data_IF_365954884791
#
_entry.id   IF_365954884791
#
_cell.length_a   1.000
_cell.length_b   1.000
_cell.length_c   1.000
_cell.angle_alpha   90.00
_cell.angle_beta   90.00
_cell.angle_gamma   90.00
#
_symmetry.space_group_name_H-M   'P 1'
#
loop_
_entity.id
_entity.type
_entity.pdbx_description
1 polymer ?
#
# COMPACT_ATOMS: atom_id res chain seq x y z
N UNK A 1 16.21 -15.85 4.05
CA UNK A 1 15.34 -14.67 4.37
C UNK A 1 14.62 -14.05 2.67
N UNK A 2 13.27 -14.27 2.92
CA UNK A 2 12.61 -13.58 1.76
C UNK A 2 13.15 -12.50 1.50
N UNK A 3 14.03 -12.32 0.74
CA UNK A 3 14.23 -10.79 0.05
C UNK A 3 12.77 -10.12 -0.77
N UNK A 4 12.58 -9.53 0.15
CA UNK A 4 11.94 -8.27 -0.10
C UNK A 4 11.67 -7.46 -1.81
N UNK A 5 11.12 -7.68 -2.98
CA UNK A 5 11.55 -7.17 -4.55
C UNK A 5 10.82 -6.15 -4.36
N UNK A 6 11.31 -5.51 -5.01
CA UNK A 6 10.66 -4.53 -5.78
C UNK A 6 11.07 -3.97 -7.13
N UNK A 7 11.08 -3.67 -8.37
CA UNK A 7 11.30 -3.05 -9.56
C UNK A 7 12.37 -2.20 -9.63
N UNK A 8 13.21 -2.45 -10.49
CA UNK A 8 14.48 -1.41 -10.68
C UNK A 8 13.59 -0.04 -10.99
N UNK A 9 14.07 1.34 -11.37
CA UNK A 9 13.75 2.42 -11.59
C UNK A 9 13.11 2.72 -12.70
N UNK A 10 13.92 1.86 -13.89
CA UNK A 10 13.14 2.28 -15.08
C UNK A 10 12.16 1.22 -15.29
N UNK A 11 11.44 0.81 -14.18
CA UNK A 11 9.48 0.33 -14.47
C UNK A 11 9.09 1.40 -14.20
N UNK A 12 9.45 2.51 -12.78
CA UNK A 12 8.53 2.92 -12.67
C UNK A 12 8.66 4.80 -13.44
N UNK A 13 9.92 4.83 -14.11
CA UNK A 13 10.03 5.66 -15.11
C UNK A 13 9.53 5.87 -16.34
N UNK A 14 8.95 4.63 -16.82
CA UNK A 14 8.00 4.18 -17.35
C UNK A 14 6.62 4.25 -17.37
N UNK A 15 6.13 5.06 -16.24
CA UNK A 15 5.21 5.27 -15.68
C UNK A 15 4.44 3.78 -15.33
N UNK A 16 5.10 2.63 -15.32
CA UNK A 16 4.27 1.48 -14.60
C UNK A 16 4.33 1.64 -12.95
N UNK A 17 3.23 1.80 -12.57
CA UNK A 17 2.71 1.09 -11.60
C UNK A 17 2.90 -0.37 -10.70
N UNK A 18 3.09 -0.86 -9.70
CA UNK A 18 3.21 -2.03 -9.02
C UNK A 18 2.80 -2.32 -7.79
N UNK A 19 2.56 -3.65 -7.91
CA UNK A 19 1.35 -3.96 -6.60
C UNK A 19 1.85 -5.32 -6.16
N UNK A 20 2.12 -5.92 -4.99
CA UNK A 20 2.71 -6.95 -3.80
C UNK A 20 2.53 -7.26 -3.00
N UNK A 21 2.65 -8.06 -2.51
CA UNK A 21 2.24 -8.72 -0.94
C UNK A 21 3.52 -8.95 -0.39
N UNK A 22 3.37 -9.09 0.91
CA UNK A 22 4.14 -10.01 1.71
C UNK A 22 3.43 -10.71 2.93
N UNK A 23 3.04 -11.83 3.00
CA UNK A 23 1.90 -12.53 4.04
C UNK A 23 0.98 -11.55 3.83
N UNK A 24 0.44 -10.43 4.80
CA UNK A 24 -0.77 -10.13 5.40
C UNK A 24 -0.67 -8.56 4.74
N UNK A 25 1.02 -8.33 4.58
CA UNK A 25 1.32 -6.95 3.76
C UNK A 25 0.84 -6.74 2.71
N UNK A 26 0.44 -6.16 2.24
CA UNK A 26 -0.44 -5.57 0.82
C UNK A 26 0.15 -3.82 0.78
N UNK A 27 0.92 -3.71 -0.57
CA UNK A 27 1.62 -2.43 -1.29
C UNK A 27 1.34 -2.31 -2.89
N UNK A 28 1.04 -0.64 -2.83
CA UNK A 28 0.60 -0.47 -4.11
C UNK A 28 1.53 0.87 -4.28
N UNK A 29 2.62 0.89 -5.61
CA UNK A 29 3.50 1.90 -5.60
C UNK A 29 3.10 2.55 -7.23
N UNK A 30 2.78 3.60 -7.52
CA UNK A 30 2.20 4.59 -8.18
C UNK A 30 3.33 5.64 -8.51
N UNK A 31 4.23 5.87 -9.61
CA UNK A 31 4.56 7.18 -10.08
C UNK A 31 3.47 8.07 -10.54
N UNK A 32 3.81 9.39 -9.26
CA UNK A 32 2.66 9.99 -9.60
C UNK A 32 3.16 11.57 -11.23
N UNK A 33 4.08 12.01 -10.88
CA UNK A 33 4.90 12.85 -11.85
C UNK A 33 6.24 12.04 -12.17
N UNK A 34 7.19 13.08 -12.84
CA UNK A 34 8.23 12.13 -13.25
C UNK A 34 9.47 12.34 -12.02
N UNK A 35 9.09 13.04 -10.96
CA UNK A 35 9.71 12.96 -9.97
C UNK A 35 9.78 12.04 -8.40
N UNK A 36 8.56 11.96 -8.36
CA UNK A 36 7.67 10.96 -7.39
C UNK A 36 7.01 9.79 -7.43
N UNK A 37 7.45 8.83 -6.69
CA UNK A 37 6.41 7.65 -6.36
C UNK A 37 5.94 8.14 -5.02
N UNK A 38 4.30 7.60 -5.60
CA UNK A 38 3.58 7.73 -4.04
C UNK A 38 3.32 6.04 -3.91
N UNK A 39 3.80 5.70 -2.76
CA UNK A 39 3.71 4.46 -2.04
C UNK A 39 2.15 4.12 -0.97
N UNK A 40 1.45 3.36 -1.12
CA UNK A 40 0.22 3.15 -0.39
C UNK A 40 0.78 1.74 0.38
N UNK A 41 0.03 1.83 1.65
CA UNK A 41 0.28 0.31 2.71
C UNK A 41 -0.93 -0.40 3.34
N UNK A 42 -1.70 -1.34 3.23
CA UNK A 42 -2.71 -1.73 3.69
C UNK A 42 -2.64 -3.30 4.63
N UNK A 43 -3.26 -3.58 5.42
CA UNK A 43 -3.40 -4.88 5.65
C UNK A 43 -4.60 -5.40 4.64
N UNK A 44 -4.19 -6.80 4.26
CA UNK A 44 -5.02 -7.88 3.65
C UNK A 44 -6.33 -8.66 4.97
N UNK A 45 -7.14 -8.93 4.03
CA UNK A 45 -7.01 -9.89 2.83
C UNK A 45 -7.45 -9.42 1.59
N UNK A 46 -8.15 -8.02 1.99
CA UNK A 46 -8.96 -7.58 0.74
C UNK A 46 -8.07 -6.40 -0.18
N UNK A 47 -8.51 -6.50 -1.13
CA UNK A 47 -7.86 -5.67 -2.21
C UNK A 47 -8.02 -4.26 -1.81
N UNK A 48 -7.32 -2.96 -2.22
CA UNK A 48 -6.96 -1.81 -2.16
C UNK A 48 -8.81 -0.72 -2.65
N UNK A 49 -9.50 -1.11 -3.02
CA UNK A 49 -10.98 -1.04 -3.32
C UNK A 49 -11.43 -1.30 -1.91
N UNK A 50 -11.59 -2.13 -1.29
CA UNK A 50 -11.83 -2.31 0.37
C UNK A 50 -11.09 -2.60 1.75
N UNK A 51 -10.31 -1.82 1.56
CA UNK A 51 -9.20 -1.78 2.19
C UNK A 51 -9.08 -0.26 2.87
N UNK A 52 -9.12 -0.33 3.63
CA UNK A 52 -8.75 1.34 4.68
C UNK A 52 -6.49 1.37 4.29
N UNK A 53 -6.41 2.14 3.72
CA UNK A 53 -4.65 2.91 3.73
C UNK A 53 -4.06 2.70 5.12
N UNK A 54 -2.90 2.02 5.75
CA UNK A 54 -2.42 2.77 6.64
C UNK A 54 -1.74 3.84 6.62
N UNK A 55 -1.15 3.44 5.87
CA UNK A 55 -0.05 4.80 5.23
C UNK A 55 -0.42 4.80 3.64
N UNK A 56 -0.62 6.43 3.46
CA UNK A 56 0.04 6.57 1.87
C UNK A 56 1.17 8.03 2.25
N UNK A 57 2.24 7.64 1.46
CA UNK A 57 3.61 8.52 1.66
C UNK A 57 4.10 8.72 -0.15
N UNK A 58 4.94 9.57 0.01
CA UNK A 58 5.84 9.88 -1.08
C UNK A 58 7.01 9.70 -1.12
N UNK A 59 7.93 8.77 -2.39
CA UNK A 59 9.08 9.09 -2.70
C UNK A 59 9.77 9.73 -3.38
N UNK A 60 10.96 10.31 -3.86
CA UNK A 60 11.84 10.80 -4.87
C UNK A 60 11.74 9.20 -6.42
N UNK A 61 11.55 9.80 -7.60
CA UNK A 61 11.95 8.71 -8.11
C UNK A 61 13.40 8.41 -8.77
N UNK A 62 14.03 7.64 -8.15
CA UNK A 62 15.18 7.96 -8.31
C UNK A 62 15.98 6.45 -7.61
N UNK A 63 17.12 6.19 -7.88
CA UNK A 63 17.65 5.27 -6.54
C UNK A 63 17.56 5.25 -5.10
N UNK A 64 17.80 6.21 -4.99
CA UNK A 64 18.10 7.09 -3.91
C UNK A 64 16.09 6.46 -3.07
N UNK A 65 15.38 7.21 -3.60
CA UNK A 65 13.89 6.53 -3.25
C UNK A 65 13.31 5.43 -3.32
N UNK A 66 13.81 4.53 -4.16
CA UNK A 66 13.63 3.15 -4.29
C UNK A 66 13.95 2.39 -3.11
N UNK A 67 15.27 2.97 -2.76
CA UNK A 67 16.02 2.57 -1.67
C UNK A 67 15.26 2.69 -0.50
N UNK A 68 14.99 4.20 0.07
CA UNK A 68 14.13 4.53 0.63
C UNK A 68 12.38 3.79 0.82
N UNK A 69 12.29 3.70 -0.04
CA UNK A 69 10.74 2.95 -0.28
C UNK A 69 10.95 1.46 -0.04
N UNK A 70 12.00 0.47 -0.16
CA UNK A 70 12.48 -0.85 0.16
C UNK A 70 12.52 -0.78 1.85
N UNK A 71 13.04 0.26 2.03
CA UNK A 71 13.36 0.11 3.61
C UNK A 71 11.97 0.37 4.61
N UNK A 72 11.33 1.47 3.89
CA UNK A 72 9.92 2.11 4.39
C UNK A 72 8.75 0.14 4.47
N UNK A 73 8.77 -0.33 2.99
CA UNK A 73 8.27 -1.44 3.16
C UNK A 73 8.96 -2.85 3.90
N UNK A 74 10.19 -2.57 4.28
CA UNK A 74 10.46 -3.87 5.24
C UNK A 74 9.56 -3.22 6.79
N UNK A 75 9.92 -2.29 7.51
CA UNK A 75 9.40 -1.75 8.31
C UNK A 75 7.99 -2.02 8.43
N UNK A 76 6.67 -1.73 7.78
CA UNK A 76 5.43 -2.34 7.41
C UNK A 76 5.25 -3.77 7.22
N UNK A 77 5.90 -4.33 6.51
CA UNK A 77 5.81 -6.05 6.63
C UNK A 77 6.15 -6.47 8.06
N UNK A 78 7.35 -6.10 8.81
CA UNK A 78 7.55 -6.43 10.14
C UNK A 78 6.49 -6.21 11.01
N UNK A 79 5.63 -4.98 10.68
CA UNK A 79 4.79 -4.24 11.50
C UNK A 79 3.09 -5.29 11.44
N UNK A 80 2.63 -4.96 9.97
CA UNK A 80 1.60 -5.98 9.45
C UNK A 80 1.58 -7.18 9.88
N UNK A 81 2.94 -8.07 9.47
CA UNK A 81 2.79 -9.50 10.00
C UNK A 81 2.89 -9.96 11.69
N UNK A 82 3.96 -8.83 12.62
CA UNK A 82 3.19 -9.02 13.89
C UNK A 82 2.37 -9.34 14.30
N UNK A 83 1.36 -8.65 13.77
CA UNK A 83 -0.35 -9.01 14.62
C UNK A 83 -0.92 -9.82 14.97
N UNK A 84 -1.54 -10.31 15.90
CA UNK A 84 -2.62 -11.44 15.97
C UNK A 84 -2.86 -12.07 14.75
N UNK A 85 -3.32 -13.14 14.36
CA UNK A 85 -4.07 -13.28 12.96
C UNK A 85 -5.64 -12.99 13.09
N UNK A 86 -6.30 -12.53 12.33
CA UNK A 86 -7.59 -11.93 12.21
C UNK A 86 -8.88 -13.13 12.04
N UNK A 87 -10.09 -13.44 12.65
CA UNK A 87 -10.95 -14.01 12.33
C UNK A 87 -11.76 -13.49 10.77
N UNK A 88 -12.33 -14.77 10.33
CA UNK A 88 -13.17 -14.31 8.96
C UNK A 88 -14.02 -13.32 9.44
N UNK A 89 -14.92 -12.98 10.68
CA UNK A 89 -15.91 -12.24 10.64
C UNK A 89 -15.09 -10.83 10.93
N UNK A 90 -13.79 -10.73 11.75
CA UNK A 90 -13.14 -9.37 11.86
C UNK A 90 -12.71 -9.01 10.34
N UNK A 91 -12.27 -9.63 9.56
CA UNK A 91 -11.85 -9.36 8.20
C UNK A 91 -13.17 -8.95 7.29
N UNK A 92 -14.23 -9.39 7.55
CA UNK A 92 -15.31 -9.09 6.68
C UNK A 92 -16.02 -7.67 7.43
N UNK A 93 -15.40 -7.04 8.98
CA UNK A 93 -15.64 -5.77 9.65
C UNK A 93 -14.97 -5.06 8.79
N UNK A 94 -13.60 -5.43 8.62
CA UNK A 94 -13.20 -4.30 8.17
C UNK A 94 -13.10 -3.57 6.56
N UNK A 95 -13.78 -4.57 5.78
CA UNK A 95 -13.85 -4.56 4.71
C UNK A 95 -15.01 -3.73 4.46
N UNK A 96 -16.35 -3.75 5.41
CA UNK A 96 -17.52 -3.30 5.27
C UNK A 96 -17.36 -1.76 6.08
N UNK A 97 -16.35 -1.89 6.94
CA UNK A 97 -16.05 -0.29 7.58
C UNK A 97 -15.21 0.70 6.12
N UNK A 98 -14.57 0.08 5.53
CA UNK A 98 -13.33 0.52 4.45
C UNK A 98 -14.55 0.88 3.90
N UNK A 99 -15.74 0.39 2.95
CA UNK A 99 -16.89 0.50 2.01
C UNK A 99 -17.16 2.05 2.79
N UNK A 100 -17.86 1.52 3.84
CA UNK A 100 -18.59 3.25 4.53
C UNK A 100 -17.49 4.19 4.51
N UNK A 101 -16.27 4.14 5.22
CA UNK A 101 -15.56 5.55 5.02
C UNK A 101 -15.20 5.97 3.90
N UNK A 102 -14.89 5.20 2.12
CA UNK A 102 -15.29 5.79 1.23
C UNK A 102 -16.26 6.49 0.87
N UNK A 103 -17.31 5.94 1.14
CA UNK A 103 -18.86 6.19 1.10
C UNK A 103 -18.91 7.58 1.02
N UNK A 104 -18.76 7.85 2.87
CA UNK A 104 -18.76 9.15 3.35
C UNK A 104 -17.97 10.21 2.84
N UNK A 105 -16.49 9.71 2.20
CA UNK A 105 -15.71 10.70 1.76
C UNK A 105 -16.20 11.28 0.12
N UNK A 106 -17.00 10.48 -0.03
CA UNK A 106 -17.71 10.73 -1.93
C UNK A 106 -18.92 11.47 -1.56
N UNK A 107 -19.58 11.79 -0.01
CA UNK A 107 -20.38 12.49 -0.50
C UNK A 107 -20.32 14.18 0.06
N UNK A 108 -18.87 13.93 0.61
CA UNK A 108 -18.90 15.80 1.65
C UNK A 108 -18.21 16.14 0.31
N UNK A 109 -17.78 15.71 -1.11
CA UNK A 109 -17.23 15.94 -2.44
C UNK A 109 -17.49 16.66 -3.13
N UNK A 110 -19.40 16.03 -2.90
CA UNK A 110 -20.44 16.62 -3.58
C UNK A 110 -21.23 18.04 -2.46
N UNK A 111 -20.48 18.45 -1.78
CA UNK A 111 -21.24 19.38 -0.82
C UNK A 111 -21.11 20.86 -0.74
#
# INVERSE_FOLDING_TARGET
MAQFFLPVLSHFQNENFWTASDRRMRYLVTPKDSETLEAQVWEGPWGHAFSQMEEITSFPLSEEGLAQLKDWCVRWSETINARPPRSLEETIAMRDAALQAKASQSTDAES
#
